data_IF_999803628742
#
_entry.id   IF_999803628742
#
_cell.length_a   1.000
_cell.length_b   1.000
_cell.length_c   1.000
_cell.angle_alpha   90.00
_cell.angle_beta   90.00
_cell.angle_gamma   90.00
#
_symmetry.space_group_name_H-M   'P 1'
#
loop_
_entity.id
_entity.type
_entity.pdbx_description
1 polymer ?
#
# COMPACT_ATOMS: atom_id res chain seq x y z
N UNK A 1 -21.42 -6.83 15.45
CA UNK A 1 -20.45 -8.12 15.21
C UNK A 1 -18.93 -7.41 14.85
N UNK A 2 -17.83 -7.36 15.94
CA UNK A 2 -16.71 -6.99 15.47
C UNK A 2 -15.64 -8.57 14.86
N UNK A 3 -15.79 -7.97 13.88
CA UNK A 3 -14.20 -9.15 13.32
C UNK A 3 -13.13 -8.95 14.30
N UNK A 4 -12.57 -9.92 14.87
CA UNK A 4 -11.34 -9.78 15.70
C UNK A 4 -10.63 -10.18 14.34
N UNK A 5 -9.92 -8.79 14.24
CA UNK A 5 -8.66 -9.51 13.09
C UNK A 5 -7.51 -9.94 13.52
N UNK A 6 -7.46 -11.45 13.92
CA UNK A 6 -6.54 -11.92 13.66
C UNK A 6 -4.88 -11.01 13.29
N UNK A 7 -4.56 -10.57 14.00
CA UNK A 7 -3.44 -9.26 13.64
C UNK A 7 -2.26 -10.77 13.42
N UNK A 8 -2.34 -10.74 11.97
CA UNK A 8 -1.29 -11.35 10.91
C UNK A 8 -0.08 -10.12 10.84
N UNK A 9 0.96 -11.05 11.66
CA UNK A 9 2.20 -9.94 11.74
C UNK A 9 2.57 -9.16 10.19
N UNK A 10 2.61 -10.15 9.42
CA UNK A 10 2.79 -9.66 8.12
C UNK A 10 1.79 -8.58 7.18
N UNK A 11 0.59 -8.89 8.04
CA UNK A 11 -0.69 -8.02 7.30
C UNK A 11 -0.25 -5.77 7.65
N UNK A 12 -0.46 -5.19 6.98
CA UNK A 12 -0.52 -3.51 6.82
C UNK A 12 -1.92 -3.00 6.85
N UNK A 13 -3.10 -3.03 7.27
CA UNK A 13 -4.21 -1.87 6.98
C UNK A 13 -3.69 -0.64 7.19
N UNK A 14 -3.86 -0.50 5.29
CA UNK A 14 -4.12 0.85 5.30
C UNK A 14 -5.28 2.15 4.49
N UNK A 15 -5.53 3.03 4.44
CA UNK A 15 -6.70 3.82 4.05
C UNK A 15 -6.00 4.86 3.23
N UNK A 16 -6.79 5.36 2.43
CA UNK A 16 -6.47 6.58 1.86
C UNK A 16 -5.48 6.91 1.00
N UNK A 17 -4.93 5.18 0.22
CA UNK A 17 -3.78 4.81 -0.33
C UNK A 17 -3.65 5.23 -2.14
N UNK A 18 -2.72 5.84 -2.55
CA UNK A 18 -2.43 6.31 -4.05
C UNK A 18 -1.53 4.62 -4.43
N UNK A 19 -1.53 3.77 -5.33
CA UNK A 19 -0.64 2.72 -6.26
C UNK A 19 -0.33 3.35 -6.58
N UNK A 20 0.92 2.89 -6.88
CA UNK A 20 2.09 3.52 -8.36
C UNK A 20 2.47 2.60 -9.01
N UNK A 21 2.27 2.10 -10.19
CA UNK A 21 3.01 1.14 -11.00
C UNK A 21 4.09 1.88 -11.91
N UNK A 22 5.17 1.72 -12.12
CA UNK A 22 5.79 1.73 -12.96
C UNK A 22 6.71 1.27 -13.66
N UNK A 23 6.32 1.08 -15.54
CA UNK A 23 6.69 0.13 -15.93
C UNK A 23 7.16 0.89 -17.23
N UNK A 24 8.21 0.57 -17.94
CA UNK A 24 8.71 0.37 -19.50
C UNK A 24 7.82 1.51 -19.86
N UNK A 25 6.78 1.03 -19.98
CA UNK A 25 6.23 1.68 -21.40
C UNK A 25 4.90 2.83 -20.03
N UNK A 26 4.77 3.18 -19.30
CA UNK A 26 5.04 3.90 -18.44
C UNK A 26 4.29 3.85 -16.88
N UNK A 27 3.86 5.25 -16.53
CA UNK A 27 3.64 5.10 -15.19
C UNK A 27 1.64 4.90 -14.88
N UNK A 28 1.30 4.40 -13.90
CA UNK A 28 -0.13 3.87 -13.56
C UNK A 28 -0.28 4.66 -12.18
N UNK A 29 -1.47 5.26 -11.73
CA UNK A 29 -2.04 5.65 -10.33
C UNK A 29 -3.71 5.13 -10.71
N UNK A 30 -3.60 4.71 -8.97
CA UNK A 30 -4.80 4.05 -8.52
C UNK A 30 -5.22 4.64 -7.07
N UNK A 31 -5.94 5.21 -7.36
CA UNK A 31 -6.61 5.59 -5.77
C UNK A 31 -7.30 4.34 -5.03
N UNK A 32 -7.06 4.03 -4.06
CA UNK A 32 -7.70 3.25 -3.31
C UNK A 32 -8.20 3.65 -1.58
N UNK A 33 -9.08 3.36 -1.48
CA UNK A 33 -10.06 3.72 -0.30
C UNK A 33 -9.58 2.86 1.19
N UNK A 34 -9.34 1.31 1.02
CA UNK A 34 -8.93 0.83 2.07
C UNK A 34 -8.19 -0.42 1.13
N UNK A 35 -7.10 -0.70 1.95
CA UNK A 35 -6.05 -2.14 1.31
C UNK A 35 -5.85 -2.71 2.88
N UNK A 36 -5.53 -4.11 2.59
CA UNK A 36 -4.95 -5.08 3.16
C UNK A 36 -4.24 -5.28 2.62
N UNK A 37 -2.71 -4.96 3.15
CA UNK A 37 -1.55 -5.19 2.20
C UNK A 37 -0.70 -6.35 3.37
N UNK A 38 -0.07 -7.29 2.28
CA UNK A 38 0.63 -7.95 2.57
C UNK A 38 2.36 -7.52 2.50
N UNK A 39 3.00 -7.76 3.74
CA UNK A 39 4.50 -6.96 3.77
C UNK A 39 4.84 -7.70 3.98
N UNK A 40 4.90 -9.54 3.11
CA UNK A 40 6.13 -10.54 3.14
C UNK A 40 6.39 -9.50 1.49
N UNK A 41 5.77 -9.13 0.59
CA UNK A 41 6.39 -8.50 -0.73
C UNK A 41 6.65 -7.38 -0.42
N UNK A 42 6.83 -6.70 0.70
CA UNK A 42 7.62 -4.95 0.80
C UNK A 42 9.13 -5.43 0.74
N UNK A 43 9.76 -4.51 0.10
CA UNK A 43 11.28 -4.60 -0.30
C UNK A 43 11.87 -3.44 0.89
N UNK A 44 11.05 -2.71 0.73
CA UNK A 44 11.44 -0.84 1.70
C UNK A 44 9.30 -0.35 2.07
N UNK A 45 10.02 0.30 3.29
CA UNK A 45 9.11 0.98 3.45
C UNK A 45 10.04 2.26 4.06
N UNK A 46 9.54 3.80 3.25
CA UNK A 46 10.11 5.42 3.18
C UNK A 46 9.31 5.87 3.90
N UNK A 47 9.71 6.47 4.89
CA UNK A 47 8.54 7.73 5.99
C UNK A 47 8.75 8.60 4.92
N UNK A 48 7.55 8.96 3.85
CA UNK A 48 7.84 10.36 3.04
C UNK A 48 6.38 11.07 3.57
N UNK A 49 6.31 12.19 3.16
CA UNK A 49 4.94 13.18 3.35
C UNK A 49 3.92 12.72 1.91
N UNK A 50 4.85 12.69 0.65
CA UNK A 50 4.06 12.71 -0.46
C UNK A 50 5.17 11.73 -1.61
N UNK A 51 4.28 11.27 -2.58
CA UNK A 51 4.27 9.94 -3.03
C UNK A 51 5.40 10.14 -4.10
N UNK A 52 6.09 9.37 -4.91
CA UNK A 52 7.34 9.80 -5.29
C UNK A 52 7.20 10.88 -6.51
N UNK A 53 7.70 11.52 -6.41
CA UNK A 53 7.80 12.70 -7.36
C UNK A 53 8.45 12.70 -8.71
N UNK A 54 7.76 12.66 -9.96
CA UNK A 54 8.65 12.57 -11.05
C UNK A 54 9.50 13.33 -11.69
#
# INVERSE_FOLDING_TARGET
MVANATVNPSQFLAQEMSEFESTPEGRRIAKLDQILLNVNNITMLVPREEGPEV
#
